data_IF_367089786959
#
_entry.id   IF_367089786959
#
_cell.length_a   1.000
_cell.length_b   1.000
_cell.length_c   1.000
_cell.angle_alpha   90.00
_cell.angle_beta   90.00
_cell.angle_gamma   90.00
#
_symmetry.space_group_name_H-M   'P 1'
#
loop_
_entity.id
_entity.type
_entity.pdbx_description
1 polymer ?
#
# COMPACT_ATOMS: atom_id res chain seq x y z
N UNK A 1 29.90 -34.49 -19.35
CA UNK A 1 29.57 -33.10 -18.42
C UNK A 1 28.29 -32.73 -18.76
N UNK A 2 27.53 -32.56 -18.18
CA UNK A 2 26.21 -31.39 -18.77
C UNK A 2 25.23 -31.42 -17.83
N UNK A 3 25.06 -31.62 -16.90
CA UNK A 3 23.40 -31.65 -15.74
C UNK A 3 23.95 -30.58 -14.51
N UNK A 4 25.00 -30.90 -14.25
CA UNK A 4 25.43 -29.76 -13.61
C UNK A 4 25.23 -28.39 -13.57
N UNK A 5 26.18 -27.89 -14.57
CA UNK A 5 26.21 -26.76 -15.22
C UNK A 5 24.67 -26.16 -15.26
N UNK A 6 23.66 -26.52 -16.06
CA UNK A 6 22.36 -26.35 -15.70
C UNK A 6 21.52 -26.04 -14.04
N UNK A 7 22.25 -26.45 -13.52
CA UNK A 7 21.77 -26.21 -11.97
C UNK A 7 22.15 -25.14 -11.73
N UNK A 8 23.37 -25.10 -11.78
CA UNK A 8 23.76 -23.66 -11.24
C UNK A 8 23.42 -22.21 -11.77
N UNK A 9 23.48 -22.54 -13.02
CA UNK A 9 22.73 -20.95 -13.80
C UNK A 9 21.74 -20.64 -13.29
N UNK A 10 20.54 -21.42 -12.67
CA UNK A 10 19.19 -20.97 -12.30
C UNK A 10 19.41 -20.72 -11.06
N UNK A 11 20.39 -20.64 -9.90
CA UNK A 11 20.22 -20.24 -8.74
C UNK A 11 20.82 -19.20 -9.20
N UNK A 12 21.73 -18.48 -9.95
CA UNK A 12 22.58 -16.97 -10.15
C UNK A 12 21.03 -16.14 -10.55
N UNK A 13 20.19 -16.41 -11.34
CA UNK A 13 19.11 -16.40 -12.03
C UNK A 13 17.87 -15.58 -10.41
N UNK A 14 17.61 -16.56 -9.76
CA UNK A 14 16.85 -15.91 -8.40
C UNK A 14 17.82 -15.04 -7.46
N UNK A 15 19.07 -14.64 -6.90
CA UNK A 15 19.62 -13.83 -6.71
C UNK A 15 19.29 -12.48 -7.30
N UNK A 16 19.15 -12.36 -8.67
CA UNK A 16 18.70 -10.73 -8.65
C UNK A 16 17.40 -10.16 -8.46
N UNK A 17 16.68 -11.17 -8.15
CA UNK A 17 14.84 -10.82 -7.36
C UNK A 17 15.28 -10.53 -5.92
N UNK A 18 16.22 -11.03 -5.24
CA UNK A 18 16.04 -10.63 -4.10
C UNK A 18 16.67 -9.36 -3.65
N UNK A 19 17.39 -8.20 -4.71
CA UNK A 19 18.16 -7.12 -4.72
C UNK A 19 16.58 -6.15 -5.13
N UNK A 20 15.67 -6.51 -5.04
CA UNK A 20 14.95 -5.66 -5.54
C UNK A 20 13.43 -5.59 -4.65
N UNK A 21 13.37 -6.05 -3.41
CA UNK A 21 12.89 -6.35 -2.09
C UNK A 21 12.92 -5.26 -1.29
N UNK A 22 14.48 -4.76 -0.98
CA UNK A 22 15.08 -3.51 -0.40
C UNK A 22 15.03 -2.45 -0.92
N UNK A 23 14.44 -2.52 -2.37
CA UNK A 23 14.74 -1.48 -3.02
C UNK A 23 13.52 -0.37 -2.86
N UNK A 24 12.26 -0.82 -2.13
CA UNK A 24 10.92 0.05 -2.07
C UNK A 24 10.82 0.75 -1.17
N UNK A 25 11.46 2.07 -1.59
CA UNK A 25 11.12 3.37 -0.64
C UNK A 25 9.44 3.51 -1.22
N UNK A 26 8.91 3.46 -1.66
CA UNK A 26 7.24 3.36 -1.67
C UNK A 26 6.63 2.09 -2.29
N UNK A 27 5.51 1.44 -1.10
CA UNK A 27 4.65 0.13 -1.60
C UNK A 27 3.37 1.11 -1.66
N UNK A 28 2.68 0.51 -2.84
CA UNK A 28 1.30 1.06 -3.03
C UNK A 28 0.22 0.24 -2.85
N UNK A 29 -1.13 -0.01 -3.00
CA UNK A 29 -2.41 -0.16 -3.45
C UNK A 29 -3.81 0.58 -4.04
N UNK A 30 -4.34 -0.23 -4.61
CA UNK A 30 -5.50 1.08 -5.11
C UNK A 30 -6.58 0.20 -4.35
N UNK A 31 -7.64 0.86 -3.32
CA UNK A 31 -8.96 0.27 -2.32
C UNK A 31 -9.99 1.15 -2.81
N UNK A 32 -10.86 0.49 -2.11
CA UNK A 32 -12.35 1.07 -2.74
C UNK A 32 -13.01 0.57 -0.48
N UNK A 33 -12.67 1.54 -0.11
CA UNK A 33 -13.24 1.06 1.44
C UNK A 33 -14.92 0.99 0.93
N UNK A 34 -15.38 0.05 2.16
CA UNK A 34 -16.88 -0.09 2.62
C UNK A 34 -17.26 0.31 3.72
N UNK A 35 -16.06 0.41 4.65
CA UNK A 35 -16.82 1.14 6.26
C UNK A 35 -15.11 1.97 6.54
N UNK A 36 -15.58 3.14 7.06
CA UNK A 36 -13.96 3.61 7.30
C UNK A 36 -14.84 4.97 8.22
N UNK A 37 -13.71 5.07 9.53
CA UNK A 37 -14.25 6.33 10.65
C UNK A 37 -12.88 7.63 10.06
N UNK A 38 -14.18 8.48 10.06
CA UNK A 38 -12.92 9.86 10.34
C UNK A 38 -12.88 10.67 10.97
N UNK A 39 -12.06 11.26 11.79
CA UNK A 39 -11.10 11.69 12.85
C UNK A 39 -10.70 13.19 12.32
N UNK A 40 -11.66 14.25 12.92
CA UNK A 40 -12.44 15.44 12.47
C UNK A 40 -11.71 16.41 13.54
N UNK A 41 -11.30 17.47 13.65
CA UNK A 41 -10.76 18.38 14.16
C UNK A 41 -10.57 19.60 13.24
N UNK A 42 -10.35 20.90 13.96
CA UNK A 42 -10.38 22.23 13.36
C UNK A 42 -8.70 22.17 12.61
N UNK A 43 -7.43 21.57 13.47
CA UNK A 43 -6.46 21.43 13.13
C UNK A 43 -6.26 20.02 12.39
N UNK A 44 -6.76 18.66 12.15
CA UNK A 44 -6.32 17.67 12.25
C UNK A 44 -7.23 16.69 11.45
N UNK A 45 -6.90 16.24 10.11
CA UNK A 45 -8.02 15.23 9.15
C UNK A 45 -7.23 13.92 9.57
N UNK A 46 -7.66 12.60 9.45
CA UNK A 46 -7.14 11.39 9.86
C UNK A 46 -8.36 10.36 9.25
N UNK A 47 -8.38 9.54 8.33
CA UNK A 47 -9.38 8.41 8.16
C UNK A 47 -8.51 6.84 8.62
N UNK A 48 -9.35 6.02 9.75
CA UNK A 48 -9.21 4.69 9.58
C UNK A 48 -10.17 3.98 8.98
N UNK A 49 -9.37 3.04 8.05
CA UNK A 49 -9.96 2.00 6.94
C UNK A 49 -10.32 0.94 7.57
N UNK A 50 -11.56 0.51 8.57
CA UNK A 50 -11.78 -1.04 9.00
C UNK A 50 -12.24 -2.26 7.93
N UNK A 51 -12.89 -2.09 6.68
CA UNK A 51 -13.25 -2.60 5.97
C UNK A 51 -12.98 -2.36 4.21
N UNK A 52 -12.15 -2.82 3.43
CA UNK A 52 -12.24 -3.01 2.01
C UNK A 52 -13.60 -3.46 1.15
N UNK A 53 -14.29 -3.28 0.26
CA UNK A 53 -14.99 -3.62 -1.13
C UNK A 53 -14.07 -4.22 -1.95
N UNK A 54 -12.90 -3.55 -2.25
CA UNK A 54 -11.90 -3.80 -3.09
C UNK A 54 -10.21 -3.71 -2.62
N UNK A 55 -9.91 -4.53 -2.76
CA UNK A 55 -8.11 -4.37 -2.46
C UNK A 55 -7.39 -4.93 -3.93
N UNK A 56 -6.75 -4.09 -4.56
CA UNK A 56 -5.53 -4.09 -5.28
C UNK A 56 -4.10 -3.92 -5.22
N UNK A 57 -3.06 -4.48 -5.00
CA UNK A 57 -2.11 -4.41 -4.31
C UNK A 57 -1.30 -3.81 -5.97
N UNK A 58 0.05 -3.21 -5.68
CA UNK A 58 0.71 -2.89 -7.07
C UNK A 58 1.34 -4.12 -7.38
N UNK A 59 1.90 -4.11 -8.49
CA UNK A 59 2.47 -5.07 -9.15
C UNK A 59 3.93 -5.06 -8.69
N UNK A 60 4.70 -4.03 -8.49
CA UNK A 60 5.96 -3.89 -7.98
C UNK A 60 5.75 -2.74 -6.67
N UNK A 61 6.44 -3.53 -6.05
CA UNK A 61 6.37 -2.73 -4.39
C UNK A 61 4.66 -3.03 -4.09
N UNK A 62 4.43 -3.89 -3.79
CA UNK A 62 3.33 -3.82 -2.89
C UNK A 62 2.98 -3.63 -1.46
N UNK A 63 1.67 -3.04 -1.25
CA UNK A 63 1.56 -2.07 -0.08
C UNK A 63 0.26 -3.84 0.65
N UNK A 64 0.48 -4.06 1.71
CA UNK A 64 -0.20 -5.52 2.10
C UNK A 64 -1.37 -5.09 2.67
N UNK A 65 -2.65 -5.83 2.43
CA UNK A 65 -3.91 -4.91 3.12
C UNK A 65 -3.63 -5.23 4.37
N UNK A 66 -3.04 -6.04 5.12
CA UNK A 66 -2.83 -6.23 6.35
C UNK A 66 -1.91 -4.97 7.11
N UNK A 67 -1.47 -4.23 6.37
CA UNK A 67 -0.39 -3.40 6.80
C UNK A 67 -1.28 -2.08 6.42
N UNK A 68 -2.39 -2.06 5.93
CA UNK A 68 -3.14 -0.60 6.26
C UNK A 68 -4.54 -0.75 6.89
N UNK A 69 -5.06 -2.20 7.08
CA UNK A 69 -6.04 -2.22 7.85
C UNK A 69 -6.29 -1.85 9.36
N UNK A 70 -6.85 -0.89 9.84
CA UNK A 70 -7.00 0.14 10.90
C UNK A 70 -6.25 0.36 11.51
N UNK A 71 -5.43 0.79 10.32
CA UNK A 71 -4.09 2.09 10.67
C UNK A 71 -4.57 3.24 10.03
N UNK A 72 -4.41 4.55 10.61
CA UNK A 72 -4.66 6.14 10.74
C UNK A 72 -4.18 6.34 9.34
N UNK A 73 -4.67 7.15 8.63
CA UNK A 73 -3.81 7.76 7.71
C UNK A 73 -3.94 9.04 7.33
N UNK A 74 -3.36 9.96 7.63
CA UNK A 74 -3.48 11.33 7.60
C UNK A 74 -3.60 11.81 6.38
N UNK A 75 -4.86 12.94 6.25
CA UNK A 75 -5.25 13.42 5.42
C UNK A 75 -5.13 14.95 4.44
N UNK A 76 -5.23 15.13 2.99
CA UNK A 76 -5.37 16.69 3.72
C UNK A 76 -6.80 17.18 3.52
N UNK A 77 -6.47 18.40 3.92
CA UNK A 77 -7.92 19.30 4.31
C UNK A 77 -8.79 18.97 2.51
N UNK A 78 -8.63 18.79 1.32
CA UNK A 78 -8.86 18.70 0.44
C UNK A 78 -9.69 17.12 0.45
N UNK A 79 -8.94 16.27 0.67
CA UNK A 79 -9.39 14.34 1.34
C UNK A 79 -10.47 14.36 1.97
N UNK A 80 -10.06 14.89 3.35
CA UNK A 80 -10.96 15.50 4.18
C UNK A 80 -12.87 15.71 3.62
N UNK A 81 -12.79 16.58 2.82
CA UNK A 81 -13.79 17.52 2.52
C UNK A 81 -14.34 16.29 1.24
N UNK A 82 -13.62 15.71 0.97
CA UNK A 82 -14.03 14.35 -0.14
C UNK A 82 -15.22 13.35 0.46
N UNK A 83 -14.14 12.89 1.84
CA UNK A 83 -14.52 11.94 2.68
C UNK A 83 -16.28 12.18 2.68
N UNK A 84 -16.07 13.17 3.70
CA UNK A 84 -17.72 13.59 4.24
C UNK A 84 -18.21 13.34 2.91
N UNK A 85 -18.69 13.50 1.94
CA UNK A 85 -19.06 12.76 1.25
C UNK A 85 -19.83 11.20 0.90
N UNK A 86 -19.22 10.79 1.65
CA UNK A 86 -19.31 9.10 1.50
C UNK A 86 -18.85 8.15 0.85
N UNK A 87 -18.14 8.51 0.07
CA UNK A 87 -17.01 7.22 -0.46
C UNK A 87 -15.51 7.23 -0.97
N UNK A 88 -14.58 6.77 0.36
CA UNK A 88 -13.24 6.84 -0.40
C UNK A 88 -12.57 5.36 -1.60
N UNK A 89 -12.18 6.02 -2.19
CA UNK A 89 -11.57 5.39 -3.86
C UNK A 89 -10.49 6.34 -3.88
N UNK A 90 -9.65 5.46 -3.69
CA UNK A 90 -7.96 6.15 -3.70
C UNK A 90 -6.59 4.94 -3.52
N UNK A 91 -6.15 5.58 -3.84
CA UNK A 91 -4.76 4.68 -4.40
C UNK A 91 -4.14 5.17 -2.99
N UNK A 92 -3.77 4.13 -2.12
CA UNK A 92 -2.89 3.60 -0.94
C UNK A 92 -1.60 4.14 -0.84
N UNK A 93 -0.89 4.63 -0.49
CA UNK A 93 0.51 4.75 -0.59
C UNK A 93 1.72 4.69 0.32
N UNK A 94 2.39 4.09 1.01
CA UNK A 94 3.42 4.18 2.19
C UNK A 94 4.50 4.65 1.58
N UNK A 95 5.09 5.76 1.97
CA UNK A 95 6.67 6.37 1.89
C UNK A 95 7.01 6.75 3.56
N UNK A 96 8.16 5.81 3.08
CA UNK A 96 8.95 6.12 4.73
C UNK A 96 8.06 5.83 5.50
N UNK A 97 7.49 4.40 5.89
CA UNK A 97 6.76 4.26 7.17
C UNK A 97 5.43 4.88 7.24
N UNK A 98 5.01 6.22 6.36
CA UNK A 98 4.03 6.55 6.46
C UNK A 98 2.80 6.32 5.65
N UNK A 99 1.45 6.26 5.84
CA UNK A 99 0.62 5.98 5.20
C UNK A 99 -0.26 7.50 4.41
N UNK A 100 -0.44 7.33 3.09
CA UNK A 100 -0.92 8.58 2.58
C UNK A 100 -2.41 8.12 1.83
N UNK A 101 -3.09 8.82 1.31
CA UNK A 101 -4.14 8.94 0.20
C UNK A 101 -3.93 9.53 -0.73
N UNK A 102 -3.70 8.97 -2.24
CA UNK A 102 -3.08 9.79 -3.30
C UNK A 102 -4.27 9.25 -4.52
#
# INVERSE_FOLDING_TARGET
MNSILKLLLACMATMMLVNTASACSTASARAESLDYELLKSDSYCSVIISSFSSYKEAMLCPLSRYEVKNTEIELTSAQCDDLESGKLKARIVKYKGQLFLD
#
